data_IF_913665446413
#
_entry.id   IF_913665446413
#
_cell.length_a   1.000
_cell.length_b   1.000
_cell.length_c   1.000
_cell.angle_alpha   90.00
_cell.angle_beta   90.00
_cell.angle_gamma   90.00
#
_symmetry.space_group_name_H-M   'P 1'
#
loop_
_entity.id
_entity.type
_entity.pdbx_description
1 polymer ?
#
# COMPACT_ATOMS: atom_id res chain seq x y z
N UNK A 1 -9.73 -5.30 -49.16
CA UNK A 1 -10.26 -5.18 -50.17
C UNK A 1 -11.07 -3.63 -50.06
N UNK A 2 -10.58 -2.59 -50.11
CA UNK A 2 -11.00 -0.90 -50.29
C UNK A 2 -10.22 -0.54 -51.49
N UNK A 3 -11.03 0.08 -52.27
CA UNK A 3 -11.12 0.28 -53.68
C UNK A 3 -10.68 1.67 -53.68
N UNK A 4 -9.07 2.27 -54.21
CA UNK A 4 -8.78 3.28 -54.58
C UNK A 4 -9.22 3.64 -55.37
N UNK A 5 -9.68 5.11 -55.54
CA UNK A 5 -10.17 6.07 -56.86
C UNK A 5 -9.28 6.50 -56.75
N UNK A 6 -9.10 6.47 -58.28
CA UNK A 6 -8.37 7.69 -59.29
C UNK A 6 -8.88 8.28 -59.91
N UNK A 7 -9.02 9.77 -60.00
CA UNK A 7 -9.55 10.91 -60.46
C UNK A 7 -8.55 10.94 -61.80
N UNK A 8 -8.81 11.64 -62.98
CA UNK A 8 -7.48 12.09 -64.01
C UNK A 8 -8.07 11.60 -65.39
N UNK A 9 -8.73 11.69 -66.51
CA UNK A 9 -8.69 13.09 -67.46
C UNK A 9 -9.27 13.44 -68.66
N UNK A 10 -9.65 14.48 -68.53
CA UNK A 10 -11.24 15.02 -69.32
C UNK A 10 -9.98 14.73 -70.98
N UNK A 11 -10.12 14.09 -72.10
CA UNK A 11 -9.87 14.71 -73.10
C UNK A 11 -11.01 15.30 -74.05
N UNK A 12 -10.68 16.49 -74.73
CA UNK A 12 -11.76 17.31 -75.30
C UNK A 12 -11.26 16.90 -76.97
N UNK A 13 -12.12 16.63 -77.79
CA UNK A 13 -12.34 16.38 -78.96
C UNK A 13 -13.39 17.15 -79.44
N UNK A 14 -13.32 18.39 -80.22
CA UNK A 14 -14.54 18.80 -81.06
C UNK A 14 -14.53 17.63 -82.12
N UNK A 15 -15.60 17.79 -82.83
CA UNK A 15 -15.93 17.83 -84.17
C UNK A 15 -17.44 18.10 -84.64
N UNK A 16 -18.03 19.15 -84.82
CA UNK A 16 -18.63 19.60 -85.66
C UNK A 16 -20.12 18.88 -86.41
N UNK A 17 -21.34 19.00 -86.10
CA UNK A 17 -22.16 18.83 -87.21
C UNK A 17 -23.43 19.31 -87.07
N UNK A 18 -23.80 20.25 -88.03
CA UNK A 18 -25.25 20.90 -88.05
C UNK A 18 -26.20 19.78 -88.03
N UNK A 19 -27.35 19.83 -87.15
CA UNK A 19 -28.51 19.91 -88.23
C UNK A 19 -30.10 20.92 -87.13
N UNK A 20 -31.05 21.69 -87.80
CA UNK A 20 -32.12 22.22 -86.83
C UNK A 20 -32.71 21.01 -86.78
N UNK A 21 -33.67 21.12 -84.95
CA UNK A 21 -34.73 21.20 -85.19
C UNK A 21 -35.17 21.85 -83.40
N UNK A 22 -35.84 22.34 -83.24
CA UNK A 22 -36.94 22.53 -82.19
C UNK A 22 -36.88 21.56 -80.84
N UNK A 23 -36.26 22.41 -79.84
CA UNK A 23 -36.85 21.42 -78.68
C UNK A 23 -36.07 22.25 -77.22
N UNK A 24 -36.87 23.80 -77.33
CA UNK A 24 -37.04 25.13 -76.18
C UNK A 24 -37.44 24.29 -74.96
N UNK A 25 -38.23 23.18 -74.83
CA UNK A 25 -39.05 22.76 -73.73
C UNK A 25 -38.05 21.66 -72.59
N UNK A 26 -37.76 20.45 -72.99
CA UNK A 26 -37.32 19.34 -73.06
C UNK A 26 -35.60 19.90 -71.80
N UNK A 27 -34.28 20.99 -72.27
CA UNK A 27 -33.40 21.78 -72.23
C UNK A 27 -33.83 22.09 -70.52
N UNK A 28 -34.87 23.11 -70.61
CA UNK A 28 -35.07 23.09 -68.96
C UNK A 28 -35.19 22.07 -67.93
N UNK A 29 -35.76 21.40 -68.40
CA UNK A 29 -36.19 19.98 -67.14
C UNK A 29 -35.27 19.30 -67.00
N UNK A 30 -34.58 19.13 -68.14
CA UNK A 30 -33.15 18.05 -67.85
C UNK A 30 -31.91 19.48 -66.86
N UNK A 31 -31.97 20.78 -67.12
CA UNK A 31 -31.00 21.37 -66.69
C UNK A 31 -31.80 21.81 -65.21
N UNK A 32 -33.07 21.56 -65.24
CA UNK A 32 -33.68 21.67 -63.86
C UNK A 32 -33.41 20.68 -62.76
N UNK A 33 -33.46 19.02 -63.43
CA UNK A 33 -33.23 17.95 -62.99
C UNK A 33 -32.21 17.61 -62.44
N UNK A 34 -30.90 18.43 -63.41
CA UNK A 34 -29.41 18.58 -62.80
C UNK A 34 -29.08 19.50 -61.84
N UNK A 35 -30.11 20.38 -61.88
CA UNK A 35 -29.87 21.34 -60.51
C UNK A 35 -30.46 20.97 -59.37
N UNK A 36 -31.30 19.59 -59.43
CA UNK A 36 -31.73 19.38 -58.02
C UNK A 36 -30.62 18.38 -57.51
N UNK A 37 -30.35 17.13 -58.50
CA UNK A 37 -29.33 16.30 -58.51
C UNK A 37 -28.16 16.66 -57.69
N UNK A 38 -27.58 17.78 -58.13
CA UNK A 38 -26.60 18.72 -57.65
C UNK A 38 -26.84 19.33 -56.10
N UNK A 39 -27.74 19.83 -56.04
CA UNK A 39 -28.24 19.98 -54.88
C UNK A 39 -28.55 19.38 -53.49
N UNK A 40 -29.27 17.72 -54.31
CA UNK A 40 -29.50 16.52 -53.26
C UNK A 40 -28.22 16.22 -53.19
N UNK A 41 -26.75 16.18 -53.77
CA UNK A 41 -25.81 15.21 -53.70
C UNK A 41 -24.97 16.66 -52.77
N UNK A 42 -24.94 17.80 -53.06
CA UNK A 42 -24.51 19.15 -52.16
C UNK A 42 -25.11 18.90 -50.90
N UNK A 43 -26.80 18.68 -50.59
CA UNK A 43 -26.87 18.38 -48.99
C UNK A 43 -26.32 17.14 -48.48
N UNK A 44 -26.39 15.77 -49.24
CA UNK A 44 -25.95 14.67 -48.86
C UNK A 44 -24.27 14.41 -48.15
N UNK A 45 -23.60 15.56 -49.38
CA UNK A 45 -22.68 15.68 -48.47
C UNK A 45 -22.44 16.89 -47.72
N UNK A 46 -23.10 17.42 -47.39
CA UNK A 46 -23.07 18.26 -46.32
C UNK A 46 -23.43 17.91 -45.09
N UNK A 47 -24.47 16.98 -44.80
CA UNK A 47 -25.02 15.90 -44.09
C UNK A 47 -23.75 14.88 -43.73
N UNK A 48 -23.30 13.90 -44.87
CA UNK A 48 -21.75 13.37 -44.13
C UNK A 48 -20.89 14.38 -43.37
N UNK A 49 -20.36 15.68 -44.27
CA UNK A 49 -19.51 16.13 -43.42
C UNK A 49 -19.91 16.70 -41.76
N UNK A 50 -21.48 16.83 -41.58
CA UNK A 50 -21.80 17.04 -40.58
C UNK A 50 -21.87 15.75 -39.46
N UNK A 51 -21.90 14.29 -40.03
CA UNK A 51 -22.12 13.81 -39.49
C UNK A 51 -20.43 12.86 -38.58
N UNK A 52 -19.88 12.77 -39.67
CA UNK A 52 -18.18 12.87 -39.42
C UNK A 52 -17.38 13.93 -38.48
N UNK A 53 -18.32 15.09 -38.50
CA UNK A 53 -17.63 16.05 -37.58
C UNK A 53 -18.12 16.09 -36.30
N UNK A 54 -19.27 15.71 -36.20
CA UNK A 54 -20.11 14.90 -34.96
C UNK A 54 -19.70 13.89 -34.11
N UNK A 55 -19.19 12.67 -35.14
CA UNK A 55 -18.13 11.33 -34.62
C UNK A 55 -17.29 11.91 -34.51
N UNK A 56 -16.49 12.22 -34.93
CA UNK A 56 -15.19 12.97 -34.77
C UNK A 56 -14.58 14.20 -33.51
N UNK A 57 -15.91 14.92 -33.00
CA UNK A 57 -15.87 15.99 -31.59
C UNK A 57 -16.25 15.23 -30.75
N UNK A 58 -17.37 13.74 -30.98
CA UNK A 58 -17.97 12.88 -29.68
C UNK A 58 -16.86 11.98 -29.04
N UNK A 59 -15.92 11.21 -30.17
CA UNK A 59 -14.97 11.06 -29.85
C UNK A 59 -13.93 11.38 -29.30
N UNK A 60 -13.31 12.29 -29.97
CA UNK A 60 -12.53 13.70 -28.85
C UNK A 60 -12.85 13.66 -27.50
N UNK A 61 -14.26 14.02 -26.99
CA UNK A 61 -14.70 14.30 -26.04
C UNK A 61 -14.81 12.92 -25.07
N UNK A 62 -14.90 11.88 -25.98
CA UNK A 62 -15.06 10.54 -24.91
C UNK A 62 -13.03 10.43 -24.33
N UNK A 63 -12.58 10.76 -25.29
CA UNK A 63 -11.11 10.47 -25.29
C UNK A 63 -10.44 11.51 -24.05
N UNK A 64 -11.03 12.75 -24.18
CA UNK A 64 -10.77 13.71 -22.97
C UNK A 64 -11.56 13.13 -21.49
N UNK A 65 -12.53 12.60 -21.70
CA UNK A 65 -13.70 12.19 -20.25
C UNK A 65 -12.60 11.31 -19.89
N UNK A 66 -12.01 9.78 -20.59
CA UNK A 66 -11.41 9.10 -20.15
C UNK A 66 -9.89 9.68 -19.48
N UNK A 67 -9.30 10.46 -20.40
CA UNK A 67 -7.90 11.09 -19.90
C UNK A 67 -7.98 12.05 -18.50
N UNK A 68 -9.20 12.60 -18.23
CA UNK A 68 -9.59 13.02 -17.54
C UNK A 68 -9.56 12.30 -16.12
N UNK A 69 -10.61 11.06 -16.10
CA UNK A 69 -10.88 10.10 -15.07
C UNK A 69 -9.57 9.19 -14.80
N UNK A 70 -8.64 8.90 -15.64
CA UNK A 70 -7.40 8.49 -15.58
C UNK A 70 -6.38 9.78 -14.48
N UNK A 71 -6.37 10.85 -15.06
CA UNK A 71 -5.53 11.94 -14.15
C UNK A 71 -6.22 11.75 -12.72
N UNK A 72 -7.36 11.91 -12.48
CA UNK A 72 -8.11 11.91 -11.48
C UNK A 72 -8.02 10.99 -10.19
N UNK A 73 -7.85 9.54 -10.56
CA UNK A 73 -7.71 8.63 -10.58
C UNK A 73 -6.30 8.43 -9.68
N UNK A 74 -5.59 8.45 -10.56
CA UNK A 74 -3.80 8.53 -10.30
C UNK A 74 -3.74 9.69 -9.28
N UNK A 75 -3.92 10.62 -9.20
CA UNK A 75 -4.84 11.77 -8.44
C UNK A 75 -5.01 11.14 -7.32
N UNK A 76 -5.89 10.81 -6.95
CA UNK A 76 -6.57 9.85 -5.46
C UNK A 76 -5.85 8.63 -4.91
N UNK A 77 -5.07 7.79 -5.82
CA UNK A 77 -4.11 7.17 -5.53
C UNK A 77 -2.98 7.63 -4.77
N UNK A 78 -2.38 8.95 -5.58
CA UNK A 78 -0.82 9.43 -5.39
C UNK A 78 -1.46 9.85 -3.56
N UNK A 79 -2.70 10.55 -3.49
CA UNK A 79 -2.84 11.65 -2.01
C UNK A 79 -2.99 10.47 -0.86
N UNK A 80 -3.21 9.41 -1.30
CA UNK A 80 -3.56 8.21 -0.71
C UNK A 80 -2.57 7.64 0.14
N UNK A 81 -2.32 7.84 1.23
CA UNK A 81 -0.87 7.09 1.86
C UNK A 81 -1.46 6.14 3.25
N UNK A 82 -0.20 4.85 3.03
CA UNK A 82 -0.95 3.80 4.20
C UNK A 82 0.60 3.86 5.29
N UNK A 83 0.58 3.98 6.03
CA UNK A 83 1.77 3.96 6.96
C UNK A 83 1.71 2.80 8.24
N UNK A 84 2.60 2.05 8.19
CA UNK A 84 2.94 1.17 10.09
C UNK A 84 3.76 1.17 10.38
N UNK A 85 3.59 0.97 11.80
CA UNK A 85 4.83 1.23 12.61
C UNK A 85 4.36 0.02 13.93
N UNK A 86 5.01 -0.70 13.97
CA UNK A 86 5.17 -1.27 15.18
C UNK A 86 5.62 -1.26 16.59
N UNK A 87 5.15 -0.62 17.52
CA UNK A 87 5.82 -0.08 18.98
C UNK A 87 5.95 -1.22 19.89
N UNK A 88 6.79 -1.15 21.23
CA UNK A 88 6.43 -2.55 22.01
C UNK A 88 5.62 -1.90 23.26
N UNK A 89 4.50 -2.41 23.78
CA UNK A 89 3.82 -2.05 25.18
C UNK A 89 4.43 -2.85 26.14
N UNK A 90 4.16 -2.43 27.64
CA UNK A 90 4.38 -2.88 28.79
C UNK A 90 3.49 -4.17 28.88
N UNK A 91 4.44 -5.21 29.40
CA UNK A 91 3.95 -6.42 29.88
C UNK A 91 2.39 -6.50 30.60
N UNK A 92 2.36 -5.28 31.18
CA UNK A 92 0.75 -5.47 32.03
C UNK A 92 -0.22 -5.01 31.29
N UNK A 93 -0.44 -4.61 30.03
CA UNK A 93 -1.34 -3.94 29.07
C UNK A 93 -1.55 -5.43 28.04
N UNK A 94 -0.60 -5.97 28.35
CA UNK A 94 -1.26 -7.50 27.25
C UNK A 94 -1.61 -8.65 28.11
N UNK A 95 -2.90 -8.59 28.13
CA UNK A 95 -4.13 -10.08 28.66
C UNK A 95 -4.21 -10.37 27.61
N UNK A 96 -4.11 -12.07 27.24
CA UNK A 96 -4.28 -12.98 27.28
C UNK A 96 -3.08 -13.47 26.20
N UNK A 97 -3.84 -14.17 25.14
CA UNK A 97 -2.89 -14.22 23.71
C UNK A 97 -2.18 -14.02 23.12
N UNK A 98 -2.18 -12.40 23.53
CA UNK A 98 -1.23 -11.29 22.03
C UNK A 98 -0.17 -11.15 22.85
N UNK A 99 0.51 -10.70 21.70
CA UNK A 99 2.13 -10.26 21.90
C UNK A 99 1.96 -8.78 22.43
N UNK A 100 3.21 -8.41 23.09
CA UNK A 100 3.61 -7.40 23.17
C UNK A 100 4.19 -6.24 22.64
N UNK A 101 3.42 -6.42 21.66
CA UNK A 101 3.64 -5.40 20.06
C UNK A 101 2.17 -4.41 19.95
N UNK A 102 2.18 -3.29 19.54
CA UNK A 102 0.89 -2.43 19.08
C UNK A 102 1.39 -2.19 17.26
N UNK A 103 0.27 -2.69 16.71
CA UNK A 103 0.80 -2.43 14.92
C UNK A 103 -0.51 -1.22 15.31
N UNK A 104 0.34 0.08 14.87
CA UNK A 104 -0.13 1.26 14.57
C UNK A 104 -0.44 1.42 12.91
N UNK A 105 -1.63 1.65 11.95
CA UNK A 105 -1.90 1.43 11.18
C UNK A 105 -2.35 2.81 10.81
N UNK A 106 -1.44 4.11 9.81
CA UNK A 106 -2.21 5.29 9.40
C UNK A 106 -2.42 5.23 7.90
N UNK A 107 -3.61 5.82 7.87
CA UNK A 107 -4.15 5.74 6.24
C UNK A 107 -4.39 7.58 6.17
N UNK A 108 -3.87 8.10 5.48
CA UNK A 108 -4.00 9.41 5.11
C UNK A 108 -4.26 10.01 3.66
N UNK A 109 -5.11 10.78 3.47
CA UNK A 109 -5.75 11.74 2.78
C UNK A 109 -5.11 12.89 2.61
N UNK A 110 -4.08 12.95 2.11
CA UNK A 110 -3.25 14.70 1.69
C UNK A 110 -3.75 14.91 0.95
N UNK A 111 -4.91 14.68 0.00
CA UNK A 111 -5.36 15.50 -0.98
C UNK A 111 -6.65 16.48 -0.53
N UNK A 112 -7.07 17.20 -1.54
CA UNK A 112 -7.87 18.19 -1.51
C UNK A 112 -9.39 17.51 -1.44
N UNK A 113 -9.93 16.33 -2.27
CA UNK A 113 -10.84 15.38 -2.55
C UNK A 113 -11.33 14.77 -1.53
N UNK A 114 -12.71 14.48 -1.02
CA UNK A 114 -12.87 13.42 -0.20
C UNK A 114 -12.64 11.60 -0.84
N UNK A 115 -12.75 10.65 0.05
CA UNK A 115 -12.49 9.72 -0.97
C UNK A 115 -14.00 8.95 0.05
N UNK A 116 -14.65 8.88 -0.97
CA UNK A 116 -15.90 8.18 -0.20
C UNK A 116 -15.56 6.37 -0.32
N UNK A 117 -16.23 5.70 0.24
CA UNK A 117 -17.05 4.45 0.46
C UNK A 117 -15.38 3.81 0.39
N UNK A 118 -14.32 3.38 1.19
CA UNK A 118 -13.01 2.96 1.52
C UNK A 118 -13.32 1.97 2.01
N UNK A 119 -13.33 0.69 2.02
CA UNK A 119 -12.72 -0.31 2.18
C UNK A 119 -11.60 -1.11 2.81
N UNK A 120 -10.83 -1.26 3.55
CA UNK A 120 -9.62 -1.55 4.94
C UNK A 120 -9.27 -3.37 4.58
N UNK A 121 -8.48 -3.55 4.15
CA UNK A 121 -8.83 -5.45 4.85
C UNK A 121 -6.94 -5.29 5.64
N UNK A 122 -6.41 -6.38 6.19
CA UNK A 122 -4.94 -6.65 6.29
C UNK A 122 -5.48 -8.00 6.28
N UNK A 123 -3.82 -8.70 5.86
CA UNK A 123 -3.55 -10.44 5.06
C UNK A 123 -2.44 -10.35 6.06
N UNK A 124 -1.99 -11.56 6.76
CA UNK A 124 -0.89 -11.96 7.01
C UNK A 124 -0.66 -13.16 6.46
N UNK A 125 0.55 -13.38 5.73
CA UNK A 125 1.23 -14.64 5.18
C UNK A 125 2.52 -14.96 6.00
N UNK A 126 2.68 -16.44 6.39
CA UNK A 126 3.94 -17.04 6.50
C UNK A 126 4.86 -16.83 5.82
N UNK A 127 6.03 -16.62 6.15
CA UNK A 127 7.14 -16.27 5.33
C UNK A 127 7.60 -18.10 4.79
N UNK A 128 7.61 -18.79 5.85
CA UNK A 128 7.50 -19.99 5.28
C UNK A 128 6.68 -21.18 4.51
N UNK A 129 5.37 -20.26 4.51
CA UNK A 129 4.29 -20.72 3.68
C UNK A 129 3.46 -19.72 3.27
N UNK A 130 3.01 -19.57 1.76
CA UNK A 130 2.63 -18.87 1.06
C UNK A 130 1.07 -18.13 1.45
N UNK A 131 0.49 -19.35 2.47
CA UNK A 131 -1.08 -19.55 2.18
C UNK A 131 -1.08 -18.36 3.64
N UNK A 132 -2.50 -17.60 3.72
CA UNK A 132 -3.24 -16.24 4.13
C UNK A 132 -3.29 -17.24 5.45
N UNK A 133 -2.44 -16.91 6.44
CA UNK A 133 -3.34 -17.40 8.17
C UNK A 133 -4.00 -16.12 8.83
N UNK A 134 -4.90 -16.67 9.61
CA UNK A 134 -5.62 -15.59 10.27
C UNK A 134 -4.73 -15.40 11.41
N UNK A 135 -4.62 -14.86 11.89
CA UNK A 135 -4.25 -13.62 13.21
C UNK A 135 -5.61 -13.06 13.75
N UNK A 136 -5.25 -13.88 15.10
CA UNK A 136 -6.45 -12.50 16.31
C UNK A 136 -6.02 -11.55 16.04
N UNK A 137 -6.90 -10.16 15.54
CA UNK A 137 -6.77 -8.86 15.85
C UNK A 137 -7.72 -8.48 16.73
N UNK A 138 -7.34 -7.61 17.69
CA UNK A 138 -8.25 -6.37 18.42
C UNK A 138 -7.54 -5.23 18.16
N UNK A 139 -8.41 -4.27 17.98
CA UNK A 139 -8.49 -3.08 18.20
C UNK A 139 -8.51 -1.92 19.25
N UNK A 140 -7.70 -1.90 19.88
CA UNK A 140 -7.14 -0.91 20.91
C UNK A 140 -7.72 0.21 20.71
N UNK A 141 -7.77 0.82 19.81
CA UNK A 141 -7.51 2.63 19.62
C UNK A 141 -7.80 2.68 17.88
N UNK A 142 -9.04 3.61 17.64
CA UNK A 142 -9.05 3.62 16.34
C UNK A 142 -9.71 5.36 16.15
N UNK A 143 -8.97 6.19 15.85
CA UNK A 143 -9.27 7.73 15.70
C UNK A 143 -8.99 8.59 14.19
N UNK A 144 -9.90 9.02 14.09
CA UNK A 144 -10.17 10.48 12.82
C UNK A 144 -9.14 11.53 13.20
N UNK A 145 -8.57 12.50 12.87
CA UNK A 145 -7.68 13.13 12.94
C UNK A 145 -7.32 14.01 11.67
N UNK A 146 -7.41 15.74 11.76
CA UNK A 146 -6.72 16.36 10.64
C UNK A 146 -4.88 16.40 10.56
N UNK A 147 -4.89 16.58 9.63
CA UNK A 147 -3.25 16.68 9.33
C UNK A 147 -2.68 17.88 9.98
N UNK A 148 -3.29 18.82 9.70
CA UNK A 148 -2.57 20.18 9.17
C UNK A 148 -2.81 20.62 10.98
N UNK A 149 -3.60 20.24 11.21
CA UNK A 149 -3.51 20.72 13.00
C UNK A 149 -3.79 19.31 14.28
N UNK A 150 -2.91 19.02 15.18
CA UNK A 150 -2.62 17.76 15.81
C UNK A 150 -2.97 18.23 16.74
N UNK A 151 -3.42 19.18 17.34
CA UNK A 151 -5.00 19.64 18.38
C UNK A 151 -5.87 19.70 18.42
N UNK A 152 -6.75 19.85 17.01
CA UNK A 152 -8.15 19.29 16.58
C UNK A 152 -8.57 18.79 16.87
N UNK A 153 -10.01 18.39 17.44
CA UNK A 153 -10.67 17.45 18.15
C UNK A 153 -10.29 16.11 17.53
N UNK A 154 -9.85 15.05 18.17
CA UNK A 154 -9.45 13.87 17.42
C UNK A 154 -11.15 13.29 18.05
N UNK A 155 -11.67 12.64 16.50
CA UNK A 155 -12.62 11.88 16.63
C UNK A 155 -12.49 10.85 16.86
N UNK A 156 -12.79 9.86 18.02
CA UNK A 156 -12.80 8.28 17.76
C UNK A 156 -14.00 7.66 17.02
N UNK A 157 -13.41 6.86 16.48
CA UNK A 157 -14.28 5.88 15.26
C UNK A 157 -14.51 4.61 15.19
N UNK A 158 -15.47 3.69 14.97
CA UNK A 158 -15.21 2.36 15.11
C UNK A 158 -14.12 1.73 14.56
N UNK A 159 -13.31 0.64 14.87
CA UNK A 159 -12.62 0.31 13.66
C UNK A 159 -12.72 -0.55 12.63
N UNK A 160 -11.86 0.04 12.08
CA UNK A 160 -11.47 -0.09 10.34
C UNK A 160 -11.42 -1.41 10.09
N UNK A 161 -10.23 -2.33 10.79
CA UNK A 161 -9.90 -3.55 10.58
C UNK A 161 -11.01 -4.74 11.44
N UNK A 162 -11.49 -4.37 12.48
CA UNK A 162 -12.40 -5.13 13.65
C UNK A 162 -13.47 -4.57 13.79
N UNK A 163 -14.71 -4.89 12.64
CA UNK A 163 -16.11 -4.70 12.71
C UNK A 163 -16.48 -4.99 13.82
N UNK A 164 -17.82 -4.77 14.61
CA UNK A 164 -18.17 -5.04 15.96
C UNK A 164 -19.54 -6.12 15.18
N UNK A 165 -19.87 -6.02 14.17
CA UNK A 165 -20.50 -6.82 13.67
C UNK A 165 -19.69 -7.90 12.37
N UNK A 166 -19.56 -9.05 12.72
CA UNK A 166 -19.05 -10.15 11.77
C UNK A 166 -19.10 -10.16 10.60
N UNK A 167 -20.47 -9.42 9.44
CA UNK A 167 -21.23 -9.75 8.76
C UNK A 167 -20.94 -8.50 7.43
N UNK A 168 -20.48 -7.18 8.14
CA UNK A 168 -19.90 -6.30 6.77
C UNK A 168 -18.74 -5.55 6.91
N UNK A 169 -17.16 -6.06 5.73
CA UNK A 169 -16.30 -4.50 5.69
C UNK A 169 -16.78 -3.38 6.22
N UNK A 170 -16.17 -2.81 7.25
CA UNK A 170 -16.38 -1.23 7.70
C UNK A 170 -16.20 -0.49 6.00
N UNK A 171 -17.14 0.12 6.18
CA UNK A 171 -16.95 1.54 4.62
C UNK A 171 -16.73 2.82 5.45
N UNK A 172 -15.88 3.76 5.37
CA UNK A 172 -16.12 4.55 5.59
C UNK A 172 -15.99 5.91 4.45
N UNK A 173 -15.58 7.57 4.49
CA UNK A 173 -14.75 8.47 4.13
C UNK A 173 -13.65 9.26 4.44
N UNK A 174 -12.76 8.88 3.52
CA UNK A 174 -11.62 10.00 4.22
C UNK A 174 -11.82 11.79 3.39
N UNK A 175 -11.49 12.07 4.46
CA UNK A 175 -12.20 13.48 4.26
C UNK A 175 -10.29 14.21 3.89
N UNK A 176 -10.64 15.21 3.04
CA UNK A 176 -9.35 16.09 2.49
C UNK A 176 -8.57 16.62 4.00
N UNK A 177 -7.21 15.99 3.58
CA UNK A 177 -6.24 16.33 4.64
C UNK A 177 -6.63 15.79 6.08
N UNK A 178 -6.92 14.42 6.07
CA UNK A 178 -7.22 14.01 7.16
C UNK A 178 -6.83 12.51 7.02
N UNK A 179 -6.61 12.16 8.78
CA UNK A 179 -6.08 10.53 8.41
C UNK A 179 -6.61 9.79 10.01
N UNK A 180 -6.60 8.68 9.06
CA UNK A 180 -6.99 7.52 10.30
C UNK A 180 -5.87 6.78 11.03
N UNK A 181 -5.72 7.11 12.21
CA UNK A 181 -5.08 6.35 13.12
C UNK A 181 -5.84 4.53 13.79
N UNK A 182 -5.13 3.79 13.15
CA UNK A 182 -5.85 2.46 14.73
C UNK A 182 -4.64 1.70 15.31
N UNK A 183 -4.64 1.79 16.08
CA UNK A 183 -4.18 0.69 17.29
C UNK A 183 -4.30 -0.80 17.28
N UNK A 184 -3.58 -2.05 16.85
CA UNK A 184 -4.22 -2.99 16.65
C UNK A 184 -3.35 -4.06 17.65
N UNK A 185 -4.01 -4.79 18.46
CA UNK A 185 -3.10 -5.80 19.12
C UNK A 185 -3.12 -7.18 18.34
N UNK A 186 -2.05 -8.23 18.28
CA UNK A 186 -1.84 -9.15 17.00
C UNK A 186 -2.09 -10.43 18.44
N UNK A 187 -2.40 -11.57 17.59
CA UNK A 187 -2.74 -12.69 18.87
C UNK A 187 -1.80 -14.14 17.90
N UNK A 188 -0.53 -14.15 17.38
CA UNK A 188 -0.03 -14.80 16.10
C UNK A 188 -0.43 -16.02 16.87
N UNK A 189 -0.44 -17.23 16.45
CA UNK A 189 -0.64 -18.80 17.14
C UNK A 189 0.62 -19.37 17.22
N UNK A 190 1.66 -19.34 16.03
CA UNK A 190 2.75 -19.83 16.00
C UNK A 190 3.84 -18.74 16.25
N UNK A 191 5.00 -18.76 16.71
CA UNK A 191 6.36 -17.88 16.86
C UNK A 191 6.57 -18.27 15.31
N UNK A 192 6.65 -17.53 14.58
CA UNK A 192 7.09 -17.01 12.97
C UNK A 192 7.01 -16.24 12.04
N UNK A 193 7.73 -15.74 11.23
CA UNK A 193 7.87 -14.22 10.61
C UNK A 193 6.67 -13.90 9.98
N UNK A 194 5.90 -13.24 9.58
CA UNK A 194 4.46 -12.94 8.82
C UNK A 194 4.78 -11.68 8.09
N UNK A 195 4.80 -11.89 7.02
CA UNK A 195 4.45 -11.36 5.35
C UNK A 195 3.19 -10.36 5.76
N UNK A 196 2.64 -9.09 6.48
CA UNK A 196 1.51 -8.31 5.81
C UNK A 196 1.29 -7.51 5.09
N UNK A 197 -0.05 -7.53 4.70
CA UNK A 197 -0.41 -6.47 4.18
C UNK A 197 -1.59 -5.67 3.90
N UNK A 198 -1.48 -4.26 4.00
CA UNK A 198 -2.47 -3.32 3.88
C UNK A 198 -3.67 -3.14 3.02
N UNK A 199 -4.68 -3.24 2.51
CA UNK A 199 -5.22 -3.11 1.07
C UNK A 199 -6.80 -2.33 1.54
N UNK A 200 -6.14 -1.21 0.92
CA UNK A 200 -6.90 0.06 1.12
C UNK A 200 -8.04 0.07 -0.53
N UNK A 201 -9.54 0.20 -0.70
CA UNK A 201 -10.15 -0.43 -1.66
C UNK A 201 -11.15 0.90 -1.75
N UNK A 202 -11.84 1.17 -2.83
CA UNK A 202 -12.39 1.88 -3.15
C UNK A 202 -12.86 2.02 -4.67
N UNK A 203 -14.17 3.13 -4.86
CA UNK A 203 -14.56 2.95 -6.16
C UNK A 203 -14.22 4.15 -7.20
N UNK A 204 -13.89 4.05 -8.09
CA UNK A 204 -13.14 5.59 -8.82
C UNK A 204 -14.42 6.44 -9.06
N UNK A 205 -14.66 7.99 -8.73
CA UNK A 205 -15.49 8.77 -8.52
C UNK A 205 -15.58 8.70 -10.41
N UNK A 206 -15.46 8.22 -11.47
CA UNK A 206 -15.16 9.05 -12.79
C UNK A 206 -15.99 7.70 -13.46
N UNK A 207 -15.00 5.84 -13.45
CA UNK A 207 -15.00 4.99 -13.78
C UNK A 207 -16.32 3.85 -13.49
N UNK A 208 -16.50 3.93 -11.61
CA UNK A 208 -16.85 3.15 -10.88
C UNK A 208 -15.87 1.94 -11.12
N UNK A 209 -14.86 1.85 -11.36
CA UNK A 209 -14.31 0.99 -11.34
C UNK A 209 -12.58 0.79 -9.70
N UNK A 210 -12.89 -0.52 -9.39
CA UNK A 210 -12.43 -0.25 -8.44
C UNK A 210 -10.58 -0.40 -8.03
N UNK A 211 -10.41 1.29 -7.61
CA UNK A 211 -9.25 1.34 -7.27
C UNK A 211 -8.59 0.86 -5.61
N UNK A 212 -7.51 0.38 -5.86
CA UNK A 212 -6.60 -0.08 -4.97
C UNK A 212 -5.24 0.28 -4.69
N UNK A 213 -4.88 0.40 -3.67
CA UNK A 213 -3.69 0.99 -2.50
C UNK A 213 -3.00 -0.30 -1.53
N UNK A 214 -2.09 -0.98 -2.10
CA UNK A 214 -1.12 -1.79 -0.98
C UNK A 214 -0.22 -1.27 -0.64
N UNK A 215 -0.18 -1.20 1.14
CA UNK A 215 1.06 -1.36 1.97
C UNK A 215 1.34 -2.59 2.64
N UNK A 216 2.81 -3.13 2.11
CA UNK A 216 3.66 -4.33 2.79
C UNK A 216 4.35 -4.03 3.75
N UNK A 217 4.14 -4.74 5.21
CA UNK A 217 4.98 -4.74 6.02
C UNK A 217 5.36 -5.74 6.19
N UNK A 218 6.60 -5.62 7.17
CA UNK A 218 7.00 -7.40 8.07
C UNK A 218 6.68 -7.53 9.57
N UNK A 219 6.14 -8.39 10.14
CA UNK A 219 6.51 -8.56 11.60
C UNK A 219 7.29 -9.70 11.48
N UNK A 220 8.60 -9.29 12.42
CA UNK A 220 9.54 -9.87 12.60
C UNK A 220 9.35 -10.88 13.87
N UNK A 221 10.17 -11.65 14.41
CA UNK A 221 10.00 -12.48 15.34
C UNK A 221 10.55 -11.82 16.52
N UNK A 222 11.66 -10.86 16.53
CA UNK A 222 11.78 -10.14 17.56
C UNK A 222 10.93 -9.05 17.92
N UNK A 223 10.33 -8.72 17.02
CA UNK A 223 9.25 -7.44 17.09
C UNK A 223 7.98 -8.38 18.10
N UNK A 224 7.53 -9.67 18.11
CA UNK A 224 6.83 -10.47 18.73
C UNK A 224 7.10 -10.91 19.77
N UNK A 225 8.57 -10.36 20.70
CA UNK A 225 8.97 -11.13 21.87
C UNK A 225 8.67 -9.54 22.80
N UNK A 226 8.51 -10.36 23.89
CA UNK A 226 8.94 -9.67 25.27
C UNK A 226 10.13 -9.46 25.45
N UNK A 227 10.50 -8.08 25.84
CA UNK A 227 11.89 -7.50 26.01
C UNK A 227 12.18 -7.18 27.01
N UNK A 228 13.03 -7.46 28.15
CA UNK A 228 13.06 -7.52 29.64
C UNK A 228 14.71 -7.12 29.83
N UNK A 229 15.12 -6.03 31.00
CA UNK A 229 16.37 -6.08 31.46
C UNK A 229 16.24 -6.86 32.61
N UNK A 230 17.67 -7.82 32.95
CA UNK A 230 18.31 -8.63 34.16
C UNK A 230 19.40 -8.06 34.58
N UNK A 231 19.67 -7.74 35.92
CA UNK A 231 20.06 -7.39 36.68
C UNK A 231 20.95 -8.99 37.41
N UNK A 232 21.95 -9.91 36.60
CA UNK A 232 22.13 -11.09 37.18
C UNK A 232 23.80 -10.74 36.74
N UNK A 233 24.39 -11.45 37.61
CA UNK A 233 25.81 -11.31 38.22
C UNK A 233 26.84 -12.97 37.35
N UNK A 234 25.54 -13.77 37.21
CA UNK A 234 26.45 -15.28 37.17
C UNK A 234 25.63 -15.92 36.24
N UNK A 235 25.54 -15.81 35.20
CA UNK A 235 25.04 -16.55 34.13
C UNK A 235 26.23 -18.28 33.53
N UNK A 236 27.05 -18.31 34.60
CA UNK A 236 28.06 -19.09 34.73
C UNK A 236 27.58 -20.68 35.14
N UNK A 237 26.57 -20.60 35.56
CA UNK A 237 25.66 -22.33 35.88
C UNK A 237 25.02 -23.00 34.90
N UNK A 238 24.94 -22.47 33.79
CA UNK A 238 24.05 -23.28 32.53
C UNK A 238 24.84 -23.50 31.29
N UNK A 239 25.18 -24.85 31.35
CA UNK A 239 25.51 -25.79 30.06
C UNK A 239 24.50 -24.94 28.84
N UNK A 240 24.88 -23.68 28.63
CA UNK A 240 24.25 -23.41 27.00
C UNK A 240 24.95 -23.41 25.92
N UNK A 241 24.36 -23.93 25.05
CA UNK A 241 24.86 -23.56 23.42
C UNK A 241 24.77 -22.10 23.38
N UNK A 242 25.96 -21.19 22.58
CA UNK A 242 25.82 -19.69 22.46
C UNK A 242 26.47 -19.50 21.23
N UNK A 243 26.09 -18.18 21.07
CA UNK A 243 26.64 -17.86 19.82
C UNK A 243 27.40 -16.00 20.18
N UNK A 244 27.98 -15.59 19.39
CA UNK A 244 28.78 -14.77 19.79
C UNK A 244 28.53 -13.63 18.59
N UNK A 245 28.22 -12.39 18.60
CA UNK A 245 27.59 -11.87 17.87
C UNK A 245 28.21 -10.09 17.91
N UNK A 246 28.13 -9.73 17.13
CA UNK A 246 28.27 -7.92 17.74
C UNK A 246 27.21 -7.12 17.12
N UNK A 247 26.98 -6.18 18.12
CA UNK A 247 26.08 -5.53 18.40
C UNK A 247 26.12 -3.82 18.25
N UNK A 248 25.02 -2.83 18.09
CA UNK A 248 25.47 -1.50 18.64
C UNK A 248 24.48 -1.29 19.81
N UNK A 249 25.45 -0.70 20.86
CA UNK A 249 24.76 -0.10 22.10
C UNK A 249 23.58 0.44 21.84
N UNK A 250 23.36 1.05 20.73
CA UNK A 250 22.06 1.98 20.51
C UNK A 250 21.18 1.54 20.27
N UNK A 251 21.29 0.24 19.50
CA UNK A 251 19.94 -1.26 19.31
C UNK A 251 19.50 -1.49 21.03
N UNK A 252 20.64 -2.02 20.95
CA UNK A 252 20.19 -2.64 22.77
C UNK A 252 19.34 -1.42 23.80
N UNK A 253 19.70 -0.32 23.50
CA UNK A 253 19.23 0.77 24.37
C UNK A 253 17.50 0.96 23.40
N UNK A 254 17.54 0.70 22.24
CA UNK A 254 16.32 0.99 21.96
C UNK A 254 15.32 0.19 21.94
N UNK A 255 15.48 -1.36 21.30
CA UNK A 255 14.99 -2.45 21.92
C UNK A 255 14.15 -2.84 23.67
N UNK A 256 14.94 -2.37 24.16
CA UNK A 256 15.06 -2.79 25.62
C UNK A 256 14.62 -1.56 26.28
N UNK A 257 14.48 -0.49 25.37
CA UNK A 257 14.17 1.04 26.32
C UNK A 257 14.52 1.05 27.26
N UNK A 258 16.25 1.25 26.95
CA UNK A 258 16.76 1.23 28.52
C UNK A 258 17.22 2.88 28.56
N UNK A 259 16.98 3.59 29.82
CA UNK A 259 17.23 4.99 30.00
C UNK A 259 18.59 5.13 29.17
N UNK A 260 18.84 6.59 28.62
CA UNK A 260 20.34 6.71 28.43
C UNK A 260 21.74 6.78 29.65
N UNK A 261 20.78 7.12 30.57
CA UNK A 261 21.11 7.77 32.41
C UNK A 261 21.42 6.09 32.50
N UNK A 262 20.80 5.00 32.51
CA UNK A 262 21.83 3.93 33.62
C UNK A 262 22.20 3.45 33.10
N UNK A 263 23.21 3.76 31.93
CA UNK A 263 24.65 3.15 31.66
C UNK A 263 24.15 1.97 30.86
N UNK A 264 25.17 1.29 29.89
CA UNK A 264 25.11 -0.44 29.85
C UNK A 264 26.09 -0.47 30.61
N UNK A 265 26.15 -1.83 31.02
CA UNK A 265 27.36 -2.23 32.22
C UNK A 265 27.52 -4.13 31.38
N UNK A 266 28.41 -4.78 31.47
CA UNK A 266 28.28 -6.15 31.73
C UNK A 266 27.66 -6.69 32.05
N UNK A 267 26.99 -6.08 33.51
CA UNK A 267 26.16 -6.58 34.03
C UNK A 267 24.70 -7.34 33.97
N UNK A 268 24.56 -6.35 32.84
CA UNK A 268 23.22 -6.37 32.09
C UNK A 268 23.26 -7.59 31.00
N UNK A 269 22.44 -8.30 31.35
CA UNK A 269 21.75 -9.09 30.35
C UNK A 269 19.94 -9.03 29.97
N UNK A 270 20.34 -8.61 28.88
CA UNK A 270 19.00 -8.89 27.78
C UNK A 270 17.98 -10.03 27.66
N UNK A 271 16.62 -10.35 28.27
CA UNK A 271 16.22 -10.83 27.97
C UNK A 271 15.18 -10.88 26.75
N UNK A 272 14.59 -12.05 26.06
CA UNK A 272 13.63 -12.06 25.02
C UNK A 272 13.03 -13.33 25.36
N UNK A 273 11.43 -13.09 25.44
CA UNK A 273 10.53 -14.30 26.16
C UNK A 273 9.45 -14.04 24.79
N UNK A 274 9.07 -15.22 24.66
CA UNK A 274 7.42 -15.39 24.39
C UNK A 274 6.45 -16.02 24.76
N UNK A 275 5.22 -15.26 25.16
CA UNK A 275 4.61 -16.20 25.80
C UNK A 275 4.72 -17.00 27.34
N UNK A 276 5.82 -16.06 27.92
CA UNK A 276 6.23 -16.37 29.25
C UNK A 276 7.23 -17.55 29.03
N UNK A 277 7.76 -17.83 27.93
CA UNK A 277 8.62 -18.77 27.50
C UNK A 277 10.35 -17.91 27.66
N UNK A 278 11.35 -18.53 28.27
CA UNK A 278 12.50 -17.67 27.83
C UNK A 278 12.97 -17.97 26.57
N UNK A 279 13.16 -17.75 25.60
CA UNK A 279 14.07 -17.92 24.20
C UNK A 279 15.52 -17.52 24.13
N UNK A 280 15.82 -16.61 24.73
CA UNK A 280 17.68 -16.53 24.78
C UNK A 280 17.37 -15.12 25.88
N UNK A 281 18.59 -14.98 25.96
CA UNK A 281 19.76 -14.14 26.97
C UNK A 281 20.85 -13.64 26.49
N UNK A 282 20.82 -12.54 25.84
CA UNK A 282 22.15 -11.59 25.51
C UNK A 282 22.45 -10.53 26.65
N UNK A 283 24.17 -11.32 26.74
CA UNK A 283 25.34 -10.63 27.97
C UNK A 283 25.95 -9.84 27.06
N UNK A 284 26.41 -8.67 27.38
CA UNK A 284 27.43 -7.92 26.96
C UNK A 284 28.77 -8.58 27.38
N UNK A 285 29.31 -9.29 26.59
CA UNK A 285 30.98 -9.61 27.35
C UNK A 285 31.75 -8.94 27.32
N UNK A 286 31.99 -7.87 25.87
CA UNK A 286 33.33 -6.89 26.08
C UNK A 286 32.96 -5.72 25.07
N UNK A 287 33.05 -4.48 25.14
CA UNK A 287 33.41 -3.27 23.99
C UNK A 287 34.06 -3.60 23.25
N UNK A 288 33.87 -3.12 22.19
CA UNK A 288 34.94 -3.24 20.82
C UNK A 288 34.42 -1.82 19.98
N UNK A 289 35.63 -1.68 19.23
CA UNK A 289 35.61 -0.45 18.50
C UNK A 289 36.54 0.71 18.88
N UNK A 290 37.19 1.46 18.31
CA UNK A 290 37.68 2.75 18.55
C UNK A 290 37.55 3.75 19.54
N UNK A 291 35.93 3.72 19.50
CA UNK A 291 35.21 4.82 20.59
C UNK A 291 34.11 3.86 21.21
N UNK A 292 33.87 2.79 21.62
CA UNK A 292 33.02 1.45 22.23
C UNK A 292 31.96 1.50 21.64
N UNK A 293 32.42 2.53 19.69
CA UNK A 293 30.94 1.93 19.05
C UNK A 293 30.14 0.75 18.90
N UNK A 294 30.67 -0.62 19.07
CA UNK A 294 30.13 -1.76 19.39
C UNK A 294 29.97 -2.49 20.67
N UNK A 295 29.18 -3.80 21.14
CA UNK A 295 29.24 -4.42 21.80
C UNK A 295 29.07 -5.80 21.72
N UNK A 296 30.20 -6.93 21.89
CA UNK A 296 30.28 -8.63 21.48
C UNK A 296 29.36 -8.84 23.10
N UNK A 297 28.43 -9.41 22.31
CA UNK A 297 27.48 -10.05 22.92
C UNK A 297 27.30 -11.34 23.03
N UNK A 298 27.61 -12.28 24.18
CA UNK A 298 26.90 -13.36 23.99
C UNK A 298 25.70 -13.73 24.49
N UNK A 299 24.89 -14.57 22.92
CA UNK A 299 23.69 -15.14 23.10
C UNK A 299 23.43 -16.28 23.65
N UNK A 300 22.68 -16.56 24.67
CA UNK A 300 22.53 -17.95 25.27
C UNK A 300 20.99 -18.30 24.61
N UNK A 301 21.32 -19.72 24.49
CA UNK A 301 19.68 -20.26 24.20
C UNK A 301 19.17 -21.25 25.26
N UNK A 302 17.83 -21.46 25.64
CA UNK A 302 17.95 -22.26 27.13
C UNK A 302 16.45 -23.35 26.09
N UNK A 303 16.80 -23.53 25.10
CA UNK A 303 15.50 -24.66 24.56
C UNK A 303 16.22 -25.65 23.73
N UNK A 304 16.20 -26.75 24.36
CA UNK A 304 17.25 -28.42 23.76
C UNK A 304 16.24 -29.01 22.33
N UNK A 305 15.37 -28.07 21.83
CA UNK A 305 14.55 -28.72 20.54
C UNK A 305 15.56 -27.99 19.27
N UNK A 306 15.96 -29.26 18.48
CA UNK A 306 16.61 -28.37 16.78
C UNK A 306 15.81 -27.01 16.31
N UNK A 307 14.41 -27.20 16.44
CA UNK A 307 13.75 -25.92 16.08
C UNK A 307 13.79 -25.00 16.84
N UNK A 308 14.06 -24.80 18.02
CA UNK A 308 14.26 -23.68 18.98
C UNK A 308 15.71 -23.19 18.83
N UNK A 309 16.74 -23.99 18.19
CA UNK A 309 17.70 -23.55 17.40
C UNK A 309 17.57 -22.72 16.17
N UNK A 310 17.32 -22.42 15.09
CA UNK A 310 16.97 -22.14 14.11
C UNK A 310 16.71 -20.86 14.15
N UNK A 311 15.38 -20.78 15.18
CA UNK A 311 14.40 -19.86 15.39
C UNK A 311 15.40 -18.67 15.86
N UNK A 312 16.31 -19.19 16.56
CA UNK A 312 17.15 -18.24 17.60
C UNK A 312 18.36 -17.14 16.66
N UNK A 313 18.64 -18.38 15.79
CA UNK A 313 19.75 -17.82 14.45
C UNK A 313 18.98 -16.71 13.33
N UNK A 314 17.84 -17.18 13.30
CA UNK A 314 16.99 -16.19 12.73
C UNK A 314 16.70 -14.82 13.34
N UNK A 315 16.18 -14.74 15.08
CA UNK A 315 16.57 -13.93 15.66
C UNK A 315 17.93 -12.75 16.12
N UNK A 316 19.10 -13.60 15.85
CA UNK A 316 20.54 -13.08 16.13
C UNK A 316 20.55 -12.55 14.28
N UNK A 317 20.66 -12.87 13.17
CA UNK A 317 20.38 -12.44 12.22
C UNK A 317 19.20 -11.03 11.98
N UNK A 318 18.03 -11.39 12.48
CA UNK A 318 17.31 -9.76 12.69
C UNK A 318 18.23 -8.91 13.39
N UNK A 319 18.61 -9.15 14.38
CA UNK A 319 19.71 -8.39 15.54
C UNK A 319 20.46 -7.57 14.60
N UNK A 320 21.69 -8.30 13.66
CA UNK A 320 22.94 -8.04 13.17
C UNK A 320 22.04 -6.29 12.15
N UNK A 321 21.27 -7.58 10.87
CA UNK A 321 20.30 -6.74 10.32
C UNK A 321 20.15 -5.36 11.15
N UNK A 322 19.49 -5.19 11.90
CA UNK A 322 19.32 -3.76 12.47
C UNK A 322 19.67 -3.22 13.49
N UNK A 323 21.40 -3.61 13.51
CA UNK A 323 22.38 -2.72 13.97
C UNK A 323 23.08 -2.54 12.71
N UNK A 324 22.95 -2.85 11.72
CA UNK A 324 23.43 -2.16 10.58
C UNK A 324 23.12 -0.76 10.06
N UNK A 325 21.71 -1.41 10.11
CA UNK A 325 20.61 -0.11 9.79
C UNK A 325 20.64 0.53 10.57
N UNK A 326 21.31 2.24 10.47
CA UNK A 326 21.29 3.23 11.54
C UNK A 326 19.83 3.89 10.85
N UNK A 327 19.18 3.42 10.10
CA UNK A 327 18.00 4.28 9.36
C UNK A 327 17.15 3.60 9.28
N UNK A 328 16.72 2.56 9.93
CA UNK A 328 15.12 1.93 10.62
C UNK A 328 15.37 2.58 11.86
N UNK A 329 13.99 3.61 12.01
CA UNK A 329 13.29 4.44 13.37
C UNK A 329 13.35 5.76 13.22
#
# INVERSE_FOLDING_TARGET
MTSKVNFVQINQEQSSSNNNAIDSEGNGMKTMATLLQNSIQGVQNSFSSVYTTLAANLKQSLEMTHTMNSVMEQFLLSNLRITSNITQIHKLETRGNFIPSLLTITIINSGQFPIPNISCSITFVKKDHNEPVNIGVECKESIKRGITNPDSETTSISSIFVPKTSTTTSIFTLSPQTQIIEKLKLAPSEFCQYNAKVNVRFASPGTGELLQKEHSFGLYLIDQCEKSVRFESQLTKYECSHVIVELSPYLLRQLWNVHPSSGLSEAMTFEISWKNEIYSLIHIKKWIGADKSKVLCQVLHFNNAKSSSEIIDRIVEELKVLSTNKNKF
#
